data_IF_734419465706
#
_entry.id   IF_734419465706
#
_cell.length_a   1.000
_cell.length_b   1.000
_cell.length_c   1.000
_cell.angle_alpha   90.00
_cell.angle_beta   90.00
_cell.angle_gamma   90.00
#
_symmetry.space_group_name_H-M   'P 1'
#
loop_
_entity.id
_entity.type
_entity.pdbx_description
1 polymer ?
#
# COMPACT_ATOMS: atom_id res chain seq x y z
N UNK A 1 -12.31 3.73 -6.64
CA UNK A 1 -12.77 3.02 -8.10
C UNK A 1 -12.32 3.91 -9.16
N UNK A 2 -13.06 5.23 -9.07
CA UNK A 2 -12.72 6.17 -10.08
C UNK A 2 -11.86 6.62 -9.95
N UNK A 3 -10.64 7.16 -8.77
CA UNK A 3 -9.29 8.11 -8.71
C UNK A 3 -8.61 6.37 -9.47
N UNK A 4 -8.55 5.37 -8.61
CA UNK A 4 -7.82 4.39 -9.43
C UNK A 4 -7.93 4.48 -11.21
N UNK A 5 -9.30 4.65 -12.03
CA UNK A 5 -9.43 4.69 -13.11
C UNK A 5 -8.41 5.71 -13.69
N UNK A 6 -8.59 6.79 -13.18
CA UNK A 6 -7.92 8.25 -13.31
C UNK A 6 -6.40 7.78 -13.21
N UNK A 7 -5.40 7.30 -12.28
CA UNK A 7 -4.32 6.62 -12.56
C UNK A 7 -4.26 5.86 -13.58
N UNK A 8 -4.57 4.59 -13.97
CA UNK A 8 -4.43 3.84 -15.11
C UNK A 8 -4.33 4.00 -16.22
N UNK A 9 -5.33 5.41 -16.62
CA UNK A 9 -5.13 6.13 -17.38
C UNK A 9 -4.39 6.92 -17.77
N UNK A 10 -4.06 7.84 -16.58
CA UNK A 10 -2.61 8.77 -16.50
C UNK A 10 -1.35 7.57 -16.79
N UNK A 11 -1.47 6.45 -16.12
CA UNK A 11 -0.16 5.57 -16.76
C UNK A 11 -0.53 5.29 -18.31
N UNK A 12 -1.33 4.79 -18.64
CA UNK A 12 -1.30 4.63 -19.98
C UNK A 12 -0.62 5.93 -20.92
N UNK A 13 -1.22 7.43 -20.95
CA UNK A 13 -0.78 8.40 -21.25
C UNK A 13 0.64 8.58 -21.06
N UNK A 14 1.24 8.28 -19.84
CA UNK A 14 2.88 8.65 -19.35
C UNK A 14 3.74 7.39 -20.38
N UNK A 15 3.19 5.93 -20.69
CA UNK A 15 3.67 5.03 -21.13
C UNK A 15 4.02 5.38 -22.66
N UNK A 16 3.46 6.30 -23.31
CA UNK A 16 3.61 7.10 -24.46
C UNK A 16 5.08 8.16 -24.88
N UNK A 17 4.95 8.86 -23.45
CA UNK A 17 5.99 9.87 -23.49
C UNK A 17 7.13 9.20 -22.12
N UNK A 18 8.39 9.11 -22.92
CA UNK A 18 9.64 8.37 -22.53
C UNK A 18 10.05 8.99 -21.09
N UNK A 19 10.43 10.92 -21.46
CA UNK A 19 10.25 12.03 -20.48
C UNK A 19 9.46 11.84 -19.56
N UNK A 20 7.96 11.04 -19.38
CA UNK A 20 7.48 11.33 -18.30
C UNK A 20 7.47 10.05 -17.05
N UNK A 21 8.37 8.74 -17.90
CA UNK A 21 8.36 7.56 -16.75
C UNK A 21 8.71 8.06 -15.37
N UNK A 22 10.04 8.70 -15.45
CA UNK A 22 10.28 8.67 -13.78
C UNK A 22 9.48 9.71 -12.61
N UNK A 23 9.01 10.93 -13.47
CA UNK A 23 7.76 11.47 -12.84
C UNK A 23 6.61 10.55 -12.02
N UNK A 24 6.45 9.60 -13.21
CA UNK A 24 4.90 8.75 -13.27
C UNK A 24 4.23 9.33 -11.67
N UNK A 25 5.02 8.26 -11.06
CA UNK A 25 4.59 7.86 -9.59
C UNK A 25 4.62 9.09 -8.55
N UNK A 26 5.18 9.88 -8.68
CA UNK A 26 4.78 11.66 -8.05
C UNK A 26 3.46 12.55 -8.91
N UNK A 27 3.54 11.83 -10.19
CA UNK A 27 2.23 12.54 -10.63
C UNK A 27 1.14 12.30 -10.32
N UNK A 28 0.94 10.62 -10.53
CA UNK A 28 0.10 9.70 -10.17
C UNK A 28 -0.30 10.39 -8.35
N UNK A 29 0.41 10.28 -7.55
CA UNK A 29 0.45 10.51 -6.35
C UNK A 29 -0.25 11.88 -6.46
N UNK A 30 0.32 12.91 -7.06
CA UNK A 30 -0.36 14.39 -7.25
C UNK A 30 -1.78 14.45 -7.49
N UNK A 31 -2.01 14.05 -8.76
CA UNK A 31 -3.26 13.47 -9.01
C UNK A 31 -4.21 12.76 -8.34
N UNK A 32 -4.09 11.84 -7.49
CA UNK A 32 -4.83 11.02 -6.65
C UNK A 32 -5.36 11.89 -5.25
N UNK A 33 -4.05 12.45 -4.47
CA UNK A 33 -4.45 13.26 -3.75
C UNK A 33 -5.01 14.90 -4.16
N UNK A 34 -4.72 15.07 -5.05
CA UNK A 34 -5.80 16.48 -5.63
C UNK A 34 -7.13 16.36 -5.85
N UNK A 35 -7.44 14.99 -6.18
CA UNK A 35 -9.02 14.52 -6.36
C UNK A 35 -9.49 14.65 -5.13
N UNK A 36 -8.52 13.89 -4.43
CA UNK A 36 -9.31 13.03 -3.03
C UNK A 36 -9.85 14.56 -2.26
N UNK A 37 -8.43 15.47 -2.44
CA UNK A 37 -9.11 17.31 -2.07
C UNK A 37 -10.04 17.62 -2.13
N UNK A 38 -10.48 17.80 -3.83
CA UNK A 38 -11.29 17.96 -4.75
C UNK A 38 -12.55 17.80 -3.88
N UNK A 39 -12.63 16.13 -4.10
CA UNK A 39 -13.95 15.87 -3.70
C UNK A 39 -13.88 15.74 -2.00
N UNK A 40 -13.34 15.71 -0.87
CA UNK A 40 -13.10 15.84 0.42
C UNK A 40 -14.22 17.67 0.62
N UNK A 41 -13.53 18.48 -0.04
CA UNK A 41 -14.20 19.86 -0.21
C UNK A 41 -15.69 20.33 -0.72
N UNK A 42 -15.33 19.53 -1.67
CA UNK A 42 -16.98 20.49 -2.64
C UNK A 42 -18.27 18.85 -2.73
N UNK A 43 -17.87 17.47 -2.01
CA UNK A 43 -18.67 16.83 -2.33
C UNK A 43 -18.74 16.24 -1.15
N UNK A 44 -18.51 15.68 -0.33
CA UNK A 44 -18.49 14.75 0.91
C UNK A 44 -17.17 14.62 1.97
N UNK A 45 -17.47 15.18 2.92
CA UNK A 45 -16.18 14.67 3.70
C UNK A 45 -15.24 13.43 3.88
N UNK A 46 -14.00 13.41 3.52
CA UNK A 46 -13.69 11.82 3.30
C UNK A 46 -12.43 12.13 4.57
N UNK A 47 -11.85 10.64 5.10
CA UNK A 47 -10.69 10.56 5.30
C UNK A 47 -9.82 10.66 4.66
N UNK A 48 -9.02 11.40 4.16
CA UNK A 48 -8.22 12.03 3.20
C UNK A 48 -7.13 11.04 3.27
N UNK A 49 -6.28 10.63 4.64
CA UNK A 49 -5.24 9.90 4.14
C UNK A 49 -5.80 8.62 4.15
N UNK A 50 -6.71 8.36 4.54
CA UNK A 50 -7.03 6.64 4.26
C UNK A 50 -7.59 6.42 2.46
N UNK A 51 -8.29 7.89 1.99
CA UNK A 51 -8.38 7.45 0.80
C UNK A 51 -7.37 7.55 -0.21
N UNK A 52 -6.45 8.64 -0.56
CA UNK A 52 -4.89 9.00 -0.61
C UNK A 52 -4.27 7.42 -0.73
N UNK A 53 -3.73 6.89 0.38
CA UNK A 53 -3.37 5.71 0.34
C UNK A 53 -3.94 4.47 -0.17
N UNK A 54 -5.45 4.09 -0.28
CA UNK A 54 -5.99 3.48 -1.03
C UNK A 54 -6.35 3.73 -2.38
N UNK A 55 -6.11 4.90 -2.86
CA UNK A 55 -5.77 4.80 -3.97
C UNK A 55 -4.20 4.32 -4.86
N UNK A 56 -3.41 5.16 -3.99
CA UNK A 56 -1.85 4.98 -4.45
C UNK A 56 -1.50 3.55 -3.95
N UNK A 57 -2.79 2.48 -3.67
CA UNK A 57 -2.49 0.80 -2.95
C UNK A 57 -1.28 -0.29 -3.81
N UNK A 58 -1.55 0.22 -5.43
CA UNK A 58 -1.46 -0.81 -6.72
C UNK A 58 0.55 0.00 -6.59
N UNK A 59 0.59 1.37 -6.65
CA UNK A 59 1.44 2.16 -7.06
C UNK A 59 2.69 1.69 -5.55
N UNK A 60 2.12 1.42 -4.66
CA UNK A 60 3.22 0.85 -3.27
C UNK A 60 4.01 -0.22 -3.42
N UNK A 61 5.29 -0.35 -3.41
CA UNK A 61 6.56 -0.87 -3.58
C UNK A 61 6.79 -1.93 -2.62
N UNK A 62 5.04 -2.62 -2.21
CA UNK A 62 5.05 -4.05 -0.85
C UNK A 62 6.14 -4.93 -1.09
N UNK A 63 6.06 -5.20 -2.42
CA UNK A 63 6.85 -6.65 -2.67
C UNK A 63 8.23 -6.54 -3.12
N UNK A 64 8.57 -4.91 -3.07
CA UNK A 64 10.19 -4.95 -3.28
C UNK A 64 10.30 -4.96 -2.06
N UNK A 65 10.09 -4.09 -1.37
CA UNK A 65 10.32 -3.86 0.22
C UNK A 65 10.44 -5.33 0.94
N UNK A 66 9.13 -5.93 0.66
CA UNK A 66 9.92 -7.51 1.24
C UNK A 66 10.48 -8.71 0.77
N UNK A 67 10.58 -8.68 -0.67
CA UNK A 67 11.70 -8.90 -1.08
C UNK A 67 13.45 -8.61 -0.92
N UNK A 68 13.40 -7.08 -0.49
CA UNK A 68 14.86 -6.54 -0.20
C UNK A 68 15.01 -7.56 1.06
N UNK A 69 14.41 -7.49 2.31
CA UNK A 69 14.22 -7.73 3.55
C UNK A 69 14.70 -9.39 3.13
N UNK A 70 13.41 -9.80 2.53
CA UNK A 70 14.25 -11.39 2.61
C UNK A 70 15.85 -11.71 1.59
N UNK A 71 16.08 -10.91 0.50
CA UNK A 71 17.12 -10.77 -0.27
C UNK A 71 18.88 -10.34 0.92
N UNK A 72 18.13 -9.11 1.73
CA UNK A 72 19.54 -8.86 2.34
C UNK A 72 19.65 -10.23 3.59
N UNK A 73 18.41 -10.48 4.21
CA UNK A 73 18.40 -11.83 5.29
C UNK A 73 18.92 -12.88 4.87
N UNK A 74 19.25 -13.18 3.26
CA UNK A 74 19.89 -14.21 2.32
C UNK A 74 20.94 -14.50 2.38
N UNK A 75 21.79 -12.66 2.65
CA UNK A 75 22.78 -12.49 2.43
C UNK A 75 23.16 -12.40 0.99
N UNK A 76 22.09 -12.00 0.09
CA UNK A 76 22.12 -10.77 -1.22
C UNK A 76 22.07 -10.09 -1.00
N UNK A 77 23.42 -9.60 -0.85
CA UNK A 77 23.39 -7.55 -0.15
C UNK A 77 23.24 -6.81 -0.99
N UNK A 78 23.71 -6.93 -2.52
CA UNK A 78 23.91 -6.36 -3.48
C UNK A 78 22.47 -6.19 -4.30
N UNK A 79 21.70 -6.82 -4.68
CA UNK A 79 20.02 -6.84 -4.87
C UNK A 79 19.51 -6.54 -4.16
N UNK A 80 19.44 -6.90 -2.84
CA UNK A 80 18.63 -6.60 -1.46
C UNK A 80 18.39 -4.81 -1.26
N UNK A 81 20.19 -4.41 -1.28
CA UNK A 81 20.41 -3.02 -1.01
C UNK A 81 19.60 -1.95 -2.23
N UNK A 82 19.95 -2.80 -3.63
CA UNK A 82 19.21 -2.07 -4.62
C UNK A 82 17.84 -1.92 -5.01
N UNK A 83 17.67 -3.11 -4.35
CA UNK A 83 15.54 -3.39 -4.54
C UNK A 83 15.35 -2.81 -3.73
N UNK A 84 16.01 -2.50 -2.08
CA UNK A 84 15.22 -1.70 -1.27
C UNK A 84 15.17 -0.21 -0.99
N UNK A 85 16.61 0.33 -1.98
CA UNK A 85 16.97 1.70 -2.67
C UNK A 85 15.63 2.01 -3.48
N UNK A 86 15.45 0.96 -4.28
CA UNK A 86 14.29 1.39 -5.04
C UNK A 86 12.73 1.47 -5.03
N UNK A 87 12.64 0.79 -3.94
CA UNK A 87 11.37 1.08 -3.24
C UNK A 87 11.47 1.92 -2.38
N UNK A 88 12.51 2.47 -2.03
CA UNK A 88 12.58 4.11 -1.02
C UNK A 88 12.27 5.25 -1.78
N UNK A 89 12.87 5.41 -3.24
CA UNK A 89 12.73 6.24 -4.06
C UNK A 89 11.37 6.61 -4.55
N UNK A 90 10.22 5.02 -4.80
CA UNK A 90 9.47 4.89 -5.23
C UNK A 90 8.42 5.83 -3.74
N UNK A 91 8.74 5.88 -2.74
CA UNK A 91 8.02 6.06 -1.39
C UNK A 91 7.87 7.22 -1.57
N UNK A 92 9.07 7.82 -1.55
CA UNK A 92 9.71 9.02 -1.79
C UNK A 92 8.75 9.94 -2.49
N UNK A 93 8.66 9.89 -3.93
CA UNK A 93 8.03 10.13 -5.10
C UNK A 93 6.73 9.72 -4.77
N UNK A 94 5.96 9.20 -4.20
CA UNK A 94 4.73 9.50 -4.05
C UNK A 94 4.17 10.55 -2.78
N UNK A 95 5.37 10.07 -1.94
CA UNK A 95 5.08 11.28 -0.84
C UNK A 95 5.20 12.68 -0.79
N UNK A 96 5.78 12.99 -2.05
CA UNK A 96 6.77 14.39 -2.49
C UNK A 96 5.24 14.89 -3.70
N UNK A 97 4.59 13.63 -4.18
CA UNK A 97 3.74 14.23 -5.14
C UNK A 97 2.52 14.28 -3.83
N UNK A 98 1.85 13.49 -3.23
CA UNK A 98 0.71 14.32 -2.20
C UNK A 98 1.07 15.36 -1.70
N UNK A 99 2.40 15.86 -1.16
CA UNK A 99 2.81 16.65 -0.22
C UNK A 99 2.13 17.93 -0.90
N UNK A 100 2.82 17.95 -2.20
CA UNK A 100 2.81 19.29 -3.56
C UNK A 100 1.18 19.24 -3.54
N UNK A 101 0.37 18.12 -3.93
CA UNK A 101 -1.29 17.70 -3.68
C UNK A 101 -1.84 19.01 -2.70
N UNK A 102 -1.64 18.66 -1.36
CA UNK A 102 -1.82 19.35 -0.04
C UNK A 102 -1.69 20.69 -0.07
N UNK A 103 -0.12 21.24 -0.18
CA UNK A 103 0.44 22.33 -0.48
C UNK A 103 -0.66 23.29 -1.58
N UNK A 104 -0.71 22.74 -2.35
CA UNK A 104 -1.32 23.66 -4.08
C UNK A 104 -2.56 23.25 -3.45
N UNK A 105 -3.95 22.65 -2.99
CA UNK A 105 -4.45 22.88 -2.53
C UNK A 105 -5.07 23.59 -1.00
N UNK A 106 -4.01 23.87 0.18
CA UNK A 106 -4.24 24.92 0.74
C UNK A 106 -3.59 26.54 0.10
N UNK A 107 -2.69 26.89 -0.88
CA UNK A 107 -2.17 27.78 -1.53
C UNK A 107 -4.03 28.20 -2.14
N UNK A 108 -4.86 27.67 -2.96
CA UNK A 108 -6.06 27.88 -3.10
C UNK A 108 -7.15 27.71 -2.27
N UNK A 109 -6.82 27.79 -1.04
CA UNK A 109 -7.94 28.06 -0.08
C UNK A 109 -8.57 26.94 0.15
N UNK A 110 -8.37 25.97 -0.09
CA UNK A 110 -8.90 24.76 0.39
C UNK A 110 -8.46 24.05 1.32
N UNK A 111 -9.55 23.74 2.54
CA UNK A 111 -9.36 23.01 3.37
C UNK A 111 -10.40 22.28 4.27
N UNK A 112 -10.00 21.07 3.31
CA UNK A 112 -10.74 19.91 3.89
C UNK A 112 -11.35 19.73 5.05
N UNK A 113 -12.50 19.52 5.88
CA UNK A 113 -12.60 19.33 7.23
C UNK A 113 -12.34 17.92 7.47
N UNK A 114 -10.92 17.20 7.84
CA UNK A 114 -10.54 16.37 8.60
C UNK A 114 -11.64 15.52 9.16
N UNK A 115 -12.39 14.81 8.64
CA UNK A 115 -13.82 13.97 9.74
C UNK A 115 -12.83 12.99 10.58
N UNK A 116 -12.89 12.85 11.51
CA UNK A 116 -12.52 11.48 12.24
C UNK A 116 -13.68 10.02 11.80
N UNK A 117 -12.95 9.09 11.75
CA UNK A 117 -13.60 7.90 11.39
C UNK A 117 -14.73 7.95 11.53
N UNK A 118 -15.77 7.82 10.74
CA UNK A 118 -17.39 6.68 10.98
C UNK A 118 -16.87 5.53 10.41
N UNK A 119 -17.20 4.64 11.88
CA UNK A 119 -17.58 3.36 11.60
C UNK A 119 -18.40 2.86 10.33
N UNK A 120 -17.47 2.30 9.10
CA UNK A 120 -17.73 1.82 8.43
C UNK A 120 -19.68 0.65 8.66
N UNK A 121 -20.34 0.36 8.70
CA UNK A 121 -21.06 -1.08 8.68
C UNK A 121 -20.32 -2.17 8.42
N UNK A 122 -20.56 -3.18 9.16
CA UNK A 122 -19.76 -4.63 8.80
C UNK A 122 -19.61 -5.04 7.69
N UNK A 123 -20.79 -5.04 7.04
CA UNK A 123 -21.29 -5.23 5.66
C UNK A 123 -20.03 -5.15 4.37
N UNK A 124 -19.76 -3.17 4.85
CA UNK A 124 -19.45 -2.79 3.36
C UNK A 124 -17.73 -2.94 4.01
N UNK A 125 -16.95 -3.71 5.17
CA UNK A 125 -15.72 -3.90 5.08
C UNK A 125 -16.05 -5.47 4.29
N UNK A 126 -16.88 -6.76 4.71
CA UNK A 126 -16.65 -7.64 4.00
C UNK A 126 -16.83 -7.66 2.35
N UNK A 127 -17.19 -6.92 2.02
CA UNK A 127 -17.89 -6.36 0.61
C UNK A 127 -17.17 -5.89 -0.26
N UNK A 128 -15.93 -5.01 0.49
CA UNK A 128 -14.78 -4.52 0.14
C UNK A 128 -13.45 -5.38 -0.04
N UNK A 129 -13.47 -6.52 1.09
CA UNK A 129 -12.56 -7.33 1.17
C UNK A 129 -12.62 -8.08 -0.26
N UNK A 130 -14.07 -8.75 -0.81
CA UNK A 130 -14.08 -9.71 -1.56
C UNK A 130 -13.78 -8.77 -3.05
N UNK A 131 -14.16 -7.62 -2.96
CA UNK A 131 -14.08 -7.18 -4.22
C UNK A 131 -12.58 -6.43 -4.25
N UNK A 132 -11.85 -6.34 -3.62
CA UNK A 132 -10.42 -6.19 -3.48
C UNK A 132 -9.51 -7.22 -3.91
N UNK A 133 -10.05 -8.50 -2.92
CA UNK A 133 -9.40 -9.67 -3.24
C UNK A 133 -9.51 -10.15 -5.31
N UNK A 134 -10.58 -10.27 -5.49
CA UNK A 134 -11.22 -10.39 -7.07
C UNK A 134 -10.41 -9.01 -7.88
N UNK A 135 -9.82 -7.83 -7.38
CA UNK A 135 -9.11 -7.37 -8.01
C UNK A 135 -7.91 -7.33 -8.12
N UNK A 136 -7.04 -7.95 -7.31
CA UNK A 136 -6.11 -8.58 -7.12
C UNK A 136 -5.88 -9.94 -8.14
N UNK A 137 -6.44 -10.70 -8.19
CA UNK A 137 -6.45 -12.04 -9.03
C UNK A 137 -6.87 -11.32 -10.71
N UNK A 138 -7.33 -10.22 -10.94
CA UNK A 138 -7.29 -10.18 -11.96
C UNK A 138 -5.66 -8.92 -12.45
N UNK A 139 -5.34 -8.11 -11.37
CA UNK A 139 -3.98 -7.66 -11.59
C UNK A 139 -3.24 -8.12 -11.97
N UNK A 140 -2.68 -9.82 -11.15
CA UNK A 140 -1.85 -10.69 -11.12
C UNK A 140 -1.86 -11.50 -12.13
N UNK A 141 -3.01 -11.30 -13.08
CA UNK A 141 -3.39 -12.23 -14.11
C UNK A 141 -3.45 -13.35 -13.78
N UNK A 142 -4.18 -13.78 -12.43
CA UNK A 142 -4.30 -15.37 -12.24
C UNK A 142 -5.69 -15.59 -13.01
N UNK A 143 -5.33 -17.46 -13.38
CA UNK A 143 -5.96 -18.04 -14.06
C UNK A 143 -7.95 -18.07 -13.98
N UNK A 144 -8.64 -17.90 -14.44
CA UNK A 144 -10.17 -17.57 -14.15
C UNK A 144 -9.78 -19.10 -13.09
N UNK A 145 -9.60 -20.13 -13.18
CA UNK A 145 -9.68 -21.27 -12.09
C UNK A 145 -9.52 -21.34 -11.00
N UNK A 146 -8.59 -20.25 -10.92
CA UNK A 146 -7.55 -20.04 -9.55
C UNK A 146 -8.01 -18.95 -9.01
N UNK A 147 -8.98 -17.89 -9.18
CA UNK A 147 -9.91 -16.55 -8.42
C UNK A 147 -10.44 -16.90 -7.26
N UNK A 148 -10.99 -18.74 -7.63
CA UNK A 148 -11.92 -18.42 -5.84
C UNK A 148 -10.31 -19.19 -4.58
N UNK A 149 -9.60 -19.59 -5.25
CA UNK A 149 -8.25 -19.88 -4.58
C UNK A 149 -7.64 -18.51 -3.66
N UNK A 150 -7.23 -17.54 -4.75
CA UNK A 150 -6.86 -16.16 -4.32
C UNK A 150 -7.52 -15.50 -3.76
N UNK A 151 -8.97 -15.49 -3.81
CA UNK A 151 -10.37 -14.58 -2.86
C UNK A 151 -10.04 -15.30 -1.45
N UNK A 152 -9.69 -17.17 -1.51
CA UNK A 152 -9.99 -17.66 -0.63
C UNK A 152 -8.68 -17.00 0.37
N UNK A 153 -7.75 -17.18 -0.04
CA UNK A 153 -6.66 -17.25 0.49
C UNK A 153 -5.97 -15.47 1.22
N UNK A 154 -6.95 -14.37 0.51
CA UNK A 154 -6.65 -13.00 0.59
C UNK A 154 -7.78 -12.76 1.82
N UNK A 155 -9.20 -13.81 1.95
CA UNK A 155 -9.83 -13.73 2.98
C UNK A 155 -9.22 -14.12 4.44
N UNK A 156 -8.77 -15.30 3.67
CA UNK A 156 -8.31 -15.90 5.07
C UNK A 156 -7.57 -15.46 5.95
N UNK A 157 -6.36 -15.02 4.92
CA UNK A 157 -4.91 -14.15 5.03
C UNK A 157 -5.47 -12.60 5.83
N UNK A 158 -6.51 -12.21 5.76
CA UNK A 158 -7.23 -10.76 6.45
C UNK A 158 -7.96 -11.07 7.72
N UNK A 159 -8.75 -12.85 7.73
CA UNK A 159 -9.39 -12.60 8.90
C UNK A 159 -8.37 -13.20 10.13
N UNK A 160 -6.80 -13.61 9.36
CA UNK A 160 -6.11 -13.97 10.38
C UNK A 160 -5.51 -13.06 11.14
N UNK A 161 -5.02 -12.67 9.76
CA UNK A 161 -4.58 -11.15 10.22
C UNK A 161 -5.27 -9.66 11.28
N UNK A 162 -6.19 -9.57 11.40
CA UNK A 162 -7.25 -8.90 11.81
C UNK A 162 -7.51 -9.51 12.93
N UNK A 163 -7.50 -10.67 14.00
CA UNK A 163 -8.38 -11.91 14.93
C UNK A 163 -7.22 -11.71 15.84
N UNK A 164 -5.88 -12.10 15.25
CA UNK A 164 -4.58 -12.73 15.80
C UNK A 164 -4.05 -11.26 16.08
N UNK A 165 -4.45 -10.22 15.31
CA UNK A 165 -3.61 -8.58 15.73
C UNK A 165 -4.34 -8.01 16.39
N UNK A 166 -5.96 -8.61 17.01
CA UNK A 166 -6.61 -7.54 18.11
C UNK A 166 -6.17 -8.44 19.52
N UNK A 167 -5.70 -10.06 18.87
CA UNK A 167 -5.32 -10.88 20.32
C UNK A 167 -3.75 -10.71 20.69
N UNK A 168 -2.94 -10.41 19.95
CA UNK A 168 -1.90 -10.09 20.58
C UNK A 168 -1.06 -9.57 19.86
N UNK A 169 -1.22 -8.44 19.07
CA UNK A 169 -1.05 -7.21 18.41
C UNK A 169 -0.73 -7.20 16.84
N UNK A 170 -0.96 -6.18 16.38
CA UNK A 170 -0.63 -5.97 14.59
C UNK A 170 0.80 -7.06 14.04
N UNK A 171 1.77 -6.98 15.13
CA UNK A 171 3.03 -7.68 14.14
C UNK A 171 2.64 -9.31 14.37
N UNK A 172 2.14 -9.49 15.07
CA UNK A 172 1.66 -10.71 15.74
C UNK A 172 0.56 -11.82 14.75
N UNK A 173 -0.67 -10.93 14.14
CA UNK A 173 -1.50 -10.54 13.38
C UNK A 173 -0.82 -10.83 11.90
N UNK A 174 0.36 -10.20 11.81
CA UNK A 174 0.65 -9.98 10.52
C UNK A 174 1.68 -11.59 9.91
N UNK A 175 2.59 -12.02 11.15
CA UNK A 175 3.45 -12.99 10.87
C UNK A 175 2.19 -14.13 11.13
N UNK A 176 1.49 -14.68 11.53
CA UNK A 176 0.25 -15.93 11.51
C UNK A 176 0.02 -15.53 10.47
N UNK A 177 -0.34 -15.01 9.69
CA UNK A 177 -1.46 -14.78 8.35
C UNK A 177 -0.77 -14.81 7.61
N UNK A 178 0.71 -14.11 7.40
CA UNK A 178 1.19 -15.11 6.38
C UNK A 178 2.61 -16.27 6.09
N UNK A 179 2.44 -16.57 7.71
CA UNK A 179 2.68 -18.20 7.80
C UNK A 179 1.68 -19.04 7.24
N UNK A 180 0.28 -18.45 7.51
CA UNK A 180 -0.95 -19.82 7.31
C UNK A 180 -1.34 -19.34 5.94
N UNK A 181 -1.20 -18.51 4.87
CA UNK A 181 -1.15 -18.40 3.81
C UNK A 181 -0.02 -19.17 3.00
N UNK A 182 1.39 -18.92 3.55
CA UNK A 182 2.33 -19.63 2.53
C UNK A 182 2.40 -21.14 2.87
N UNK A 183 1.81 -21.39 4.19
CA UNK A 183 1.68 -22.79 4.29
C UNK A 183 1.00 -23.71 3.62
N UNK A 184 -0.43 -22.96 3.57
CA UNK A 184 -1.72 -22.86 2.15
C UNK A 184 -1.02 -22.91 0.91
N UNK A 185 -0.50 -21.74 0.12
CA UNK A 185 0.25 -21.84 -1.20
C UNK A 185 1.37 -23.11 -0.92
N UNK A 186 1.97 -23.74 -0.21
CA UNK A 186 3.02 -25.11 -0.51
C UNK A 186 1.69 -25.85 -0.47
N UNK A 187 0.82 -26.05 0.67
CA UNK A 187 0.09 -27.54 0.57
C UNK A 187 -0.56 -27.47 -1.10
N UNK A 188 -1.39 -25.82 -1.59
CA UNK A 188 -1.94 -25.81 -2.83
C UNK A 188 -1.22 -26.64 -3.77
N UNK A 189 0.52 -26.48 -3.77
CA UNK A 189 1.44 -26.70 -5.00
C UNK A 189 1.19 -27.71 -5.04
N UNK A 190 1.21 -28.92 -3.70
CA UNK A 190 1.71 -30.34 -3.89
C UNK A 190 0.42 -30.73 -4.80
N UNK A 191 -0.69 -30.41 -4.00
CA UNK A 191 -1.66 -31.61 -4.23
C UNK A 191 -2.70 -30.75 -5.41
N UNK A 192 -2.72 -29.49 -6.02
CA UNK A 192 -2.94 -29.00 -7.37
C UNK A 192 -2.26 -29.52 -8.56
N UNK A 193 -0.60 -29.42 -8.34
CA UNK A 193 0.22 -29.41 -9.23
C UNK A 193 0.60 -28.31 -9.97
N UNK A 194 0.12 -27.15 -9.36
CA UNK A 194 0.31 -25.36 -9.75
C UNK A 194 1.18 -24.90 -8.93
N UNK A 195 1.79 -23.65 -9.33
CA UNK A 195 2.35 -22.86 -8.26
C UNK A 195 2.34 -22.22 -7.23
N UNK A 196 2.34 -22.51 -6.09
CA UNK A 196 1.96 -21.81 -5.36
C UNK A 196 2.34 -20.57 -4.73
N UNK A 197 2.70 -19.89 -5.68
CA UNK A 197 2.86 -18.31 -5.77
C UNK A 197 1.32 -17.90 -6.23
N UNK A 198 0.34 -18.53 -6.76
CA UNK A 198 -1.05 -17.90 -6.96
C UNK A 198 -1.63 -17.86 -5.98
N UNK A 199 -1.44 -18.40 -4.47
CA UNK A 199 -2.00 -17.85 -3.30
C UNK A 199 -1.52 -17.22 -2.73
N UNK A 200 0.34 -17.48 -2.45
CA UNK A 200 1.04 -16.60 -1.75
C UNK A 200 1.12 -15.28 -1.84
N UNK A 201 0.81 -14.73 -3.37
CA UNK A 201 1.71 -13.23 -4.03
C UNK A 201 0.42 -12.62 -3.49
N UNK A 202 -0.96 -12.86 -3.89
CA UNK A 202 -2.14 -12.29 -3.57
C UNK A 202 -2.33 -11.88 -1.83
N UNK A 203 -2.27 -12.90 -1.07
CA UNK A 203 -2.29 -12.97 0.33
C UNK A 203 -1.16 -12.24 0.61
N UNK A 204 0.22 -12.40 0.32
CA UNK A 204 0.64 -11.83 1.26
C UNK A 204 0.84 -10.14 0.97
N UNK A 205 0.44 -10.02 -0.47
CA UNK A 205 0.25 -8.48 -0.59
C UNK A 205 -0.89 -7.94 0.06
N UNK A 206 -1.98 -8.04 0.64
CA UNK A 206 -2.79 -7.98 1.47
C UNK A 206 -2.36 -7.45 3.14
N UNK A 207 -1.02 -8.27 3.35
CA UNK A 207 -0.69 -7.93 4.34
C UNK A 207 0.98 -6.98 4.53
N UNK A 208 1.37 -6.60 3.34
CA UNK A 208 2.13 -5.60 2.97
C UNK A 208 2.41 -4.69 3.87
N UNK A 209 3.14 -4.43 3.94
CA UNK A 209 3.65 -2.57 4.95
C UNK A 209 3.76 -1.75 4.03
N UNK A 210 3.40 -1.42 2.92
CA UNK A 210 3.19 -0.64 2.00
C UNK A 210 2.45 0.92 2.46
N UNK A 211 1.35 0.34 2.99
CA UNK A 211 0.38 1.26 3.22
C UNK A 211 1.02 2.25 4.47
N UNK A 212 1.76 1.45 5.41
CA UNK A 212 2.30 1.98 6.46
C UNK A 212 3.51 2.61 6.53
N UNK A 213 3.98 2.25 5.19
CA UNK A 213 5.70 2.73 4.89
C UNK A 213 4.76 4.20 4.27
N UNK A 214 4.26 4.19 3.60
CA UNK A 214 3.53 5.68 2.87
C UNK A 214 3.22 6.35 4.32
N UNK A 215 2.45 6.35 4.82
CA UNK A 215 1.45 6.68 6.02
C UNK A 215 2.71 7.48 6.73
N UNK A 216 3.77 6.72 7.32
CA UNK A 216 4.57 6.74 8.73
C UNK A 216 5.30 8.10 7.68
N UNK A 217 6.03 8.22 6.42
CA UNK A 217 6.03 9.22 5.90
C UNK A 217 5.04 10.27 5.78
N UNK A 218 4.30 10.42 5.14
CA UNK A 218 2.65 11.46 5.08
C UNK A 218 3.14 12.29 6.55
N UNK A 219 3.04 11.28 7.18
CA UNK A 219 2.71 12.04 8.89
C UNK A 219 3.94 12.38 9.71
N UNK A 220 5.18 12.39 8.78
CA UNK A 220 6.17 12.92 9.17
C UNK A 220 6.63 13.87 8.01
N UNK A 221 6.03 14.24 7.24
CA UNK A 221 6.19 15.65 6.49
C UNK A 221 5.12 16.95 6.78
N UNK A 222 3.76 15.87 7.11
CA UNK A 222 2.26 16.99 7.25
C UNK A 222 2.58 16.88 8.71
N UNK A 223 3.04 16.67 10.12
CA UNK A 223 3.60 17.18 11.00
C UNK A 223 4.96 17.90 11.38
N UNK A 224 4.18 19.59 11.03
CA UNK A 224 5.30 20.50 11.05
C UNK A 224 5.98 20.92 12.39
N UNK A 225 5.55 19.63 13.23
CA UNK A 225 6.15 20.09 14.24
C UNK A 225 7.72 19.84 14.44
N UNK A 226 8.81 20.66 14.20
CA UNK A 226 10.02 20.85 14.46
C UNK A 226 10.86 19.59 15.21
N UNK A 227 10.32 19.46 16.53
CA UNK A 227 10.37 18.46 17.47
C UNK A 227 10.31 17.15 17.37
N UNK A 228 9.20 16.63 16.11
CA UNK A 228 9.00 15.64 15.24
C UNK A 228 10.36 15.22 14.41
N UNK A 229 10.49 15.75 14.31
CA UNK A 229 12.15 15.58 13.32
C UNK A 229 13.56 15.55 14.19
N UNK A 230 13.49 16.28 14.87
CA UNK A 230 14.25 16.18 15.81
C UNK A 230 14.91 15.16 16.51
N UNK A 231 13.75 14.58 17.16
CA UNK A 231 13.89 13.37 17.79
C UNK A 231 13.71 12.17 16.88
N UNK A 232 13.31 12.12 15.83
CA UNK A 232 13.74 11.36 15.14
C UNK A 232 14.80 10.96 14.48
N UNK A 233 15.84 12.16 14.48
CA UNK A 233 17.23 12.52 14.03
C UNK A 233 18.31 12.03 15.29
N UNK A 234 17.41 12.49 16.72
CA UNK A 234 18.56 12.00 18.04
C UNK A 234 18.46 10.64 17.82
N UNK A 235 17.02 9.90 17.52
CA UNK A 235 16.96 8.60 17.70
C UNK A 235 17.67 7.74 16.88
N UNK A 236 17.77 8.37 15.23
CA UNK A 236 18.68 8.05 14.60
C UNK A 236 20.13 7.69 15.00
N UNK A 237 20.72 8.90 15.22
CA UNK A 237 21.85 9.06 16.01
C UNK A 237 22.13 8.56 17.40
N UNK A 238 21.61 8.36 17.94
CA UNK A 238 21.58 7.35 19.24
C UNK A 238 21.86 5.39 19.35
N UNK A 239 21.43 5.41 17.64
CA UNK A 239 21.43 3.74 17.32
C UNK A 239 22.50 3.72 16.68
N UNK A 240 23.54 4.76 16.17
CA UNK A 240 24.54 4.30 15.16
C UNK A 240 25.64 5.08 16.55
N UNK A 241 25.42 5.57 17.64
CA UNK A 241 26.40 5.62 19.11
C UNK A 241 26.56 4.35 19.82
#
# INVERSE_FOLDING_TARGET
GIIGLLIGLLFLFIERRPQMKEAGDAIAALVASGVTLLVANFVAPLNLNTVIIASLIVLLPGMALTNSVNELTSQHLVSGIARFAGAMATILKLTVGSVLAVTLAQLLGLYPEVRALRPQPDWVEWTALVVAAYAFAVLFRAHRRDYVWVITASVVGYVISRSAGAAWGSPAGIFLSALVVTAGGNAFARWATRPGAIIRVPGILMLVPGSASLRGLMSLVQQQDMGVGQSALLGVMNIVM
#
